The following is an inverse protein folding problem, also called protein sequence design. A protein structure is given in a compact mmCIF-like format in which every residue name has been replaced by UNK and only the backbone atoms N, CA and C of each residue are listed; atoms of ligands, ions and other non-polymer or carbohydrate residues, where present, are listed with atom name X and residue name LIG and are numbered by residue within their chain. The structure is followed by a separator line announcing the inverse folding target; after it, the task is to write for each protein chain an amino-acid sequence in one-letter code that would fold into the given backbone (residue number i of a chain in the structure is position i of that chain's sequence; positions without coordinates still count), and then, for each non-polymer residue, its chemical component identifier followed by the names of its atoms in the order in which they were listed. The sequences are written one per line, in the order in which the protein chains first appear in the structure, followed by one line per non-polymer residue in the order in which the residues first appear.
data_IF_822392551424
#
_entry.id   IF_822392551424
#
_cell.length_a   1.000
_cell.length_b   1.000
_cell.length_c   1.000
_cell.angle_alpha   90.00
_cell.angle_beta   90.00
_cell.angle_gamma   90.00
#
_symmetry.space_group_name_H-M   'P 1'
#
loop_
_entity.id
_entity.type
_entity.pdbx_description
1 polymer ?
#
# COMPACT_ATOMS: atom_id res chain seq x y z
N UNK A 1 -6.23 -21.97 -8.63
CA UNK A 1 -5.80 -21.86 -7.26
C UNK A 1 -5.82 -20.08 -7.47
N UNK A 2 -6.84 -19.71 -6.11
CA UNK A 2 -6.78 -18.74 -6.15
C UNK A 2 -6.31 -17.99 -5.36
N UNK A 3 -5.56 -17.61 -4.43
CA UNK A 3 -4.67 -16.77 -3.55
C UNK A 3 -4.71 -17.15 -2.03
N UNK A 4 -3.90 -16.50 -1.03
CA UNK A 4 -3.91 -16.65 0.31
C UNK A 4 -5.34 -16.13 0.93
N UNK A 5 -5.34 -17.06 2.37
CA UNK A 5 -5.83 -15.75 2.95
C UNK A 5 -5.05 -15.18 4.16
N UNK A 6 -5.35 -14.08 4.28
CA UNK A 6 -4.72 -13.07 5.17
C UNK A 6 -4.82 -13.74 6.59
N UNK A 7 -4.08 -15.11 6.73
CA UNK A 7 -4.35 -15.52 8.53
C UNK A 7 -3.39 -14.46 9.39
N UNK A 8 -3.66 -14.50 10.90
CA UNK A 8 -2.97 -13.94 11.67
C UNK A 8 -1.33 -14.81 11.51
N UNK A 9 -1.12 -16.09 11.06
CA UNK A 9 -0.04 -16.43 11.74
C UNK A 9 0.77 -15.94 9.97
N UNK A 10 -0.09 -15.73 8.67
CA UNK A 10 0.70 -15.43 7.62
C UNK A 10 1.20 -13.71 7.99
N UNK A 11 0.44 -12.95 8.60
CA UNK A 11 1.08 -11.50 8.92
C UNK A 11 2.27 -11.72 10.01
N UNK A 12 2.31 -12.64 10.78
CA UNK A 12 3.31 -13.14 11.72
C UNK A 12 4.17 -13.05 10.94
N UNK A 13 4.62 -14.18 10.15
CA UNK A 13 5.50 -14.35 9.43
C UNK A 13 6.35 -13.33 8.71
N UNK A 14 4.88 -12.66 8.13
CA UNK A 14 5.58 -11.43 7.10
C UNK A 14 6.18 -10.81 8.33
N UNK A 15 5.74 -10.43 9.35
CA UNK A 15 6.66 -9.47 10.37
C UNK A 15 8.17 -9.84 10.46
N UNK A 16 8.20 -11.27 10.72
CA UNK A 16 9.43 -11.64 10.90
C UNK A 16 10.50 -11.67 9.80
N UNK A 17 9.67 -11.59 8.43
CA UNK A 17 10.71 -11.46 7.16
C UNK A 17 11.07 -10.05 7.03
N UNK A 18 10.33 -8.81 7.94
CA UNK A 18 10.48 -7.30 7.54
C UNK A 18 11.82 -7.27 8.64
N UNK A 19 11.52 -7.83 9.52
CA UNK A 19 12.55 -7.58 10.68
C UNK A 19 13.75 -8.44 9.96
N UNK A 20 13.75 -9.09 9.42
CA UNK A 20 15.13 -9.87 8.30
C UNK A 20 15.66 -8.97 7.69
N UNK A 21 14.82 -8.21 6.92
CA UNK A 21 15.47 -6.91 6.03
C UNK A 21 15.65 -5.73 6.43
N UNK A 22 15.73 -6.09 8.00
CA UNK A 22 15.96 -4.77 8.59
C UNK A 22 15.23 -3.89 7.96
N UNK A 23 13.68 -3.65 8.25
CA UNK A 23 12.77 -2.55 7.72
C UNK A 23 13.29 -2.03 9.50
N UNK A 24 12.73 -0.47 9.52
CA UNK A 24 12.80 0.48 10.48
C UNK A 24 11.34 -0.30 11.46
N UNK A 25 11.46 -0.40 12.74
CA UNK A 25 10.23 -0.57 13.32
C UNK A 25 9.40 -0.31 13.01
N UNK A 26 8.94 1.09 12.72
CA UNK A 26 7.63 2.19 12.20
C UNK A 26 7.20 1.89 11.39
N UNK A 27 8.24 1.52 10.11
CA UNK A 27 7.61 0.92 8.70
C UNK A 27 6.82 -0.48 8.86
N UNK A 28 7.57 -1.33 9.86
CA UNK A 28 7.03 -2.46 9.75
C UNK A 28 5.59 -2.32 10.67
N UNK A 29 5.35 -1.82 11.66
CA UNK A 29 4.23 -1.24 12.31
C UNK A 29 3.30 -0.79 11.40
N UNK A 30 3.88 -0.05 10.29
CA UNK A 30 2.92 0.51 9.63
C UNK A 30 2.08 -0.38 8.55
N UNK A 31 3.17 -0.93 8.31
CA UNK A 31 2.56 -2.11 7.02
C UNK A 31 1.86 -3.05 7.34
N UNK A 32 1.94 -3.48 8.81
CA UNK A 32 1.06 -4.70 9.73
C UNK A 32 0.05 -4.16 9.52
N UNK A 33 -0.51 -2.56 10.13
CA UNK A 33 -1.81 -1.99 10.49
C UNK A 33 -1.85 -1.74 9.22
N UNK A 34 -2.02 -1.39 8.09
CA UNK A 34 -2.38 -1.83 6.72
C UNK A 34 -2.76 -3.27 6.66
N UNK A 35 -2.05 -4.24 6.28
CA UNK A 35 -2.51 -5.12 6.06
C UNK A 35 -3.46 -5.97 7.14
N UNK A 36 -3.15 -5.64 7.84
CA UNK A 36 -4.43 -6.43 8.86
C UNK A 36 -5.96 -5.15 8.74
N UNK A 37 -6.17 -3.95 8.20
CA UNK A 37 -7.23 -3.48 7.68
C UNK A 37 -7.61 -4.19 6.40
N UNK A 38 -6.85 -4.76 5.56
CA UNK A 38 -6.92 -5.69 4.47
C UNK A 38 -7.94 -6.97 4.71
N UNK A 39 -7.21 -7.40 5.54
CA UNK A 39 -7.03 -8.67 5.98
C UNK A 39 -9.06 -8.61 6.49
N UNK A 40 -9.25 -7.94 7.38
CA UNK A 40 -10.69 -7.08 8.01
C UNK A 40 -11.77 -7.14 6.67
N UNK A 41 -11.05 -6.53 6.01
CA UNK A 41 -11.87 -6.21 4.64
C UNK A 41 -12.18 -7.16 4.10
N UNK A 42 -11.25 -8.67 4.04
CA UNK A 42 -11.39 -9.66 2.99
C UNK A 42 -12.41 -10.35 3.80
N UNK A 43 -12.42 -10.00 5.24
CA UNK A 43 -13.38 -11.36 5.56
C UNK A 43 -13.02 -12.80 5.54
N UNK A 44 -11.28 -13.50 5.33
CA UNK A 44 -11.01 -14.41 4.87
C UNK A 44 -10.88 -14.94 3.36
N UNK A 45 -12.02 -14.00 2.93
CA UNK A 45 -12.04 -14.32 1.55
C UNK A 45 -10.29 -14.35 1.06
N UNK A 46 -10.03 -15.55 -0.20
CA UNK A 46 -8.35 -14.96 -0.35
C UNK A 46 -8.13 -14.20 -1.50
N UNK A 47 -7.03 -13.54 -0.95
CA UNK A 47 -6.68 -12.46 -1.69
C UNK A 47 -6.22 -12.81 -3.23
N UNK A 48 -7.09 -12.23 -3.93
CA UNK A 48 -6.52 -12.20 -5.52
C UNK A 48 -6.24 -10.63 -6.23
N UNK A 49 -5.84 -10.49 -7.10
CA UNK A 49 -5.50 -8.93 -7.73
C UNK A 49 -7.48 -8.34 -8.15
N UNK A 50 -8.41 -9.56 -8.37
CA UNK A 50 -9.51 -8.39 -8.58
C UNK A 50 -9.84 -8.20 -7.39
N UNK A 51 -10.00 -8.86 -5.91
CA UNK A 51 -10.20 -8.28 -4.52
C UNK A 51 -9.22 -7.05 -4.35
N UNK A 52 -7.85 -7.26 -4.65
CA UNK A 52 -7.05 -6.00 -4.13
C UNK A 52 -7.67 -4.79 -5.19
N UNK A 53 -7.74 -5.05 -6.59
CA UNK A 53 -8.79 -4.04 -6.81
C UNK A 53 -9.84 -3.43 -6.44
N UNK A 54 -10.83 -4.07 -5.48
CA UNK A 54 -11.99 -3.46 -5.27
C UNK A 54 -11.27 -2.87 -4.14
N UNK A 55 -10.23 -3.50 -3.06
CA UNK A 55 -9.78 -3.31 -1.75
C UNK A 55 -9.32 -1.67 -2.43
N UNK A 56 -8.68 -1.18 -3.33
CA UNK A 56 -8.19 -0.12 -3.65
C UNK A 56 -9.09 1.28 -3.85
N UNK A 57 -10.81 0.31 -4.72
CA UNK A 57 -11.67 1.35 -5.15
C UNK A 57 -12.47 1.69 -4.00
N UNK A 58 -12.56 0.72 -2.95
CA UNK A 58 -12.88 0.70 -1.22
C UNK A 58 -12.36 1.90 -0.84
N UNK A 59 -11.14 1.80 -0.63
CA UNK A 59 -10.36 3.20 0.18
C UNK A 59 -10.75 4.56 -0.74
N UNK A 60 -10.63 4.61 -1.98
CA UNK A 60 -10.57 5.73 -2.61
C UNK A 60 -12.69 6.18 -2.47
N UNK A 61 -13.47 5.47 -2.06
CA UNK A 61 -14.75 5.73 -1.64
C UNK A 61 -14.73 6.33 -0.29
N UNK A 62 -14.07 5.81 0.74
CA UNK A 62 -13.88 5.68 1.79
C UNK A 62 -12.98 6.94 2.06
N UNK A 63 -12.70 7.79 1.18
CA UNK A 63 -12.39 9.46 1.29
C UNK A 63 -11.15 9.12 2.06
N UNK A 64 -10.19 8.16 1.58
CA UNK A 64 -8.76 8.30 1.71
C UNK A 64 -8.18 9.16 1.01
N UNK A 65 -7.14 9.95 1.33
CA UNK A 65 -6.15 10.69 0.43
C UNK A 65 -5.51 9.67 -0.81
N UNK A 66 -4.89 9.77 -1.68
CA UNK A 66 -4.53 9.44 -2.70
C UNK A 66 -2.71 8.67 -2.29
N UNK A 67 -2.55 9.93 -1.24
CA UNK A 67 -0.84 9.81 -1.08
C UNK A 67 -1.01 8.23 0.13
N UNK A 68 -2.21 8.42 1.22
CA UNK A 68 -2.48 7.36 2.14
C UNK A 68 -2.95 5.85 1.17
N UNK A 69 -3.64 5.88 0.17
CA UNK A 69 -4.02 4.57 -0.48
C UNK A 69 -3.08 3.90 -1.15
N UNK A 70 -1.70 5.36 -2.10
CA UNK A 70 -0.53 4.22 -2.52
C UNK A 70 0.52 3.68 -1.24
N UNK A 71 0.66 4.69 0.06
CA UNK A 71 1.27 3.72 0.80
C UNK A 71 0.26 2.43 1.48
N UNK A 72 -0.76 2.53 1.73
CA UNK A 72 -1.23 0.89 1.75
C UNK A 72 -1.25 0.36 1.02
N UNK A 73 -1.03 0.46 -0.55
CA UNK A 73 -0.66 -0.83 -1.83
C UNK A 73 0.64 -0.66 -1.76
N UNK A 74 1.16 -0.03 -1.24
CA UNK A 74 2.68 -0.78 -0.84
C UNK A 74 3.02 -1.62 -0.05
N UNK A 75 1.80 -1.43 0.78
CA UNK A 75 2.01 -2.67 1.80
C UNK A 75 2.00 -3.99 1.40
N UNK A 76 0.31 -3.81 0.61
CA UNK A 76 0.03 -4.73 -0.45
C UNK A 76 1.23 -5.51 -1.19
N UNK A 77 1.37 -4.52 -1.99
CA UNK A 77 2.32 -5.04 -2.96
C UNK A 77 3.87 -5.70 -2.79
N UNK A 78 4.08 -5.20 -1.35
CA UNK A 78 5.16 -5.73 -0.71
C UNK A 78 5.01 -7.79 0.03
N UNK A 79 3.84 -7.29 0.78
CA UNK A 79 3.55 -8.72 0.69
C UNK A 79 3.30 -9.76 -0.18
N UNK A 80 2.76 -9.04 -1.57
CA UNK A 80 2.76 -9.98 -2.44
C UNK A 80 3.47 -10.49 -3.24
N UNK A 81 4.96 -9.58 -3.41
CA UNK A 81 6.27 -9.89 -3.59
C UNK A 81 7.16 -10.63 -2.82
N UNK A 82 6.31 -10.79 -1.01
CA UNK A 82 7.09 -11.74 -0.50
C UNK A 82 6.40 -13.08 -0.51
N UNK A 83 5.26 -13.42 -0.99
CA UNK A 83 4.97 -14.56 -1.63
C UNK A 83 4.72 -15.18 -2.74
N UNK A 84 5.61 -14.23 -2.74
CA UNK A 84 5.74 -14.71 -4.86
C UNK A 84 4.25 -14.61 -5.58
N UNK A 85 4.02 -13.87 -5.25
CA UNK A 85 2.80 -13.65 -6.29
C UNK A 85 3.02 -12.88 -7.57
N UNK A 86 2.24 -13.05 -8.70
CA UNK A 86 2.68 -12.76 -10.08
C UNK A 86 2.10 -11.67 -10.41
N UNK A 87 0.97 -10.95 -9.62
CA UNK A 87 0.84 -9.83 -9.90
C UNK A 87 1.17 -8.57 -8.60
N UNK A 88 0.81 -7.51 -9.10
CA UNK A 88 0.72 -6.51 -8.20
C UNK A 88 -0.19 -5.41 -8.76
N UNK A 89 -0.92 -4.55 -7.84
CA UNK A 89 -1.58 -3.59 -7.62
C UNK A 89 -1.16 -2.47 -8.27
N UNK A 90 -1.67 -1.15 -9.33
CA UNK A 90 -0.58 -0.10 -9.29
C UNK A 90 -1.44 1.10 -8.34
N UNK A 91 -0.28 1.88 -8.17
CA UNK A 91 -1.02 3.17 -7.16
C UNK A 91 -1.66 4.32 -7.83
N UNK A 92 -1.71 4.76 -7.45
CA UNK A 92 -2.97 6.02 -8.38
C UNK A 92 -2.05 7.08 -8.33
N UNK A 93 -2.34 7.54 -9.48
CA UNK A 93 -1.75 8.94 -10.15
C UNK A 93 -2.10 9.95 -9.48
N UNK A 94 -0.71 10.68 -8.63
CA UNK A 94 -0.62 11.88 -7.94
C UNK A 94 -0.32 12.97 -8.77
N UNK A 95 -1.04 13.69 -9.00
CA UNK A 95 -0.83 15.60 -9.85
C UNK A 95 -0.21 15.99 -9.31
N UNK A 96 1.30 16.62 -9.40
CA UNK A 96 1.99 17.52 -8.34
C UNK A 96 1.96 18.45 -9.02
N UNK A 97 0.60 19.18 -8.62
CA UNK A 97 0.87 21.02 -9.35
C UNK A 97 1.52 21.93 -8.89
N UNK A 98 1.70 22.56 -9.03
CA UNK A 98 2.71 23.38 -8.25
C UNK A 98 2.23 24.51 -8.96
N UNK A 99 1.76 23.91 -8.76
CA UNK A 99 1.80 24.45 -9.44
C UNK A 99 2.60 25.19 -9.72
N UNK A 100 2.95 24.78 -10.18
CA UNK A 100 3.50 24.81 -10.99
C UNK A 100 3.45 25.79 -11.35
N UNK A 101 4.12 25.64 -10.74
CA UNK A 101 4.41 26.06 -11.74
C UNK A 101 4.83 26.69 -11.79
N UNK A 102 4.79 26.71 -11.54
CA UNK A 102 5.46 27.68 -11.39
C UNK A 102 5.64 27.30 -11.17
N UNK A 103 6.12 27.30 -11.17
CA UNK A 103 6.36 28.06 -11.28
C UNK A 103 7.05 28.28 -10.70
N UNK A 104 7.21 28.59 -10.41
CA UNK A 104 7.56 29.01 -10.02
C UNK A 104 7.87 29.02 -10.14
N UNK A 105 8.17 29.20 -9.27
CA UNK A 105 8.71 29.41 -9.40
C UNK A 105 9.14 29.19 -8.85
N UNK A 106 9.00 29.77 -8.18
CA UNK A 106 9.60 29.54 -8.27
C UNK A 106 10.30 29.17 -7.78
N UNK A 107 10.23 29.49 -7.34
CA UNK A 107 10.38 29.90 -6.85
C UNK A 107 10.63 29.45 -6.49
N UNK A 108 10.58 28.86 -6.45
CA UNK A 108 10.68 29.20 -6.09
C UNK A 108 11.31 28.59 -5.51
N UNK A 109 11.63 28.27 -5.15
CA UNK A 109 11.85 28.25 -5.12
C UNK A 109 11.34 27.59 -5.14
N UNK A 110 11.37 27.66 -4.65
CA UNK A 110 11.45 27.33 -4.98
C UNK A 110 11.81 26.94 -5.00
N UNK A 111 11.54 26.41 -4.79
CA UNK A 111 11.61 26.55 -4.51
C UNK A 111 11.54 25.51 -4.90
N UNK A 112 11.79 25.15 -4.67
CA UNK A 112 11.71 24.83 -5.23
C UNK A 112 11.45 24.60 -4.57
N UNK A 113 12.10 23.93 -4.79
CA UNK A 113 12.00 24.29 -4.75
C UNK A 113 12.01 23.67 -4.23
#
# INVERSE_FOLDING_TARGET
MEGPVLTRELLITYRLHLRTEEHAPGTIEKYLRDLRALSLWLEERRLTKELAAEWKAHLLSAGYMPVTINSMLAALNGLCRFLGLDWRIRYLKIQHRMFRDQSRELNRPEYDR
#
